data_IF_387249485113
#
_entry.id   IF_387249485113
#
_cell.length_a   1.000
_cell.length_b   1.000
_cell.length_c   1.000
_cell.angle_alpha   90.00
_cell.angle_beta   90.00
_cell.angle_gamma   90.00
#
_symmetry.space_group_name_H-M   'P 1'
#
loop_
_entity.id
_entity.type
_entity.pdbx_description
1 polymer ?
#
# COMPACT_ATOMS: atom_id res chain seq x y z
N UNK A 1 2.58 -48.11 -5.83
CA UNK A 1 3.63 -47.71 -4.67
C UNK A 1 4.03 -46.28 -4.71
N UNK A 2 4.05 -45.58 -3.60
CA UNK A 2 4.05 -44.25 -3.42
C UNK A 2 5.59 -44.36 -3.19
N UNK A 3 6.63 -43.41 -3.84
CA UNK A 3 7.72 -42.82 -3.51
C UNK A 3 7.48 -41.48 -2.79
N UNK A 4 7.87 -41.52 -2.00
CA UNK A 4 8.12 -40.22 -0.70
C UNK A 4 9.63 -39.44 -1.73
N UNK A 5 9.39 -38.01 -2.40
CA UNK A 5 10.46 -37.40 -2.38
C UNK A 5 11.04 -36.64 -1.00
N UNK A 6 12.04 -36.75 -0.34
CA UNK A 6 12.71 -36.51 0.50
C UNK A 6 13.60 -35.87 -0.01
N UNK A 7 13.73 -34.79 1.12
CA UNK A 7 14.25 -33.19 0.97
C UNK A 7 15.03 -33.18 2.05
N UNK A 8 16.62 -33.61 1.88
CA UNK A 8 17.80 -33.60 2.71
C UNK A 8 18.65 -32.31 2.53
N UNK A 9 18.07 -31.03 3.51
CA UNK A 9 18.61 -30.55 4.11
C UNK A 9 19.82 -30.18 4.86
N UNK A 10 20.77 -30.42 4.10
CA UNK A 10 22.08 -30.10 4.66
C UNK A 10 22.68 -28.47 4.97
N UNK A 11 22.82 -28.49 6.70
CA UNK A 11 22.76 -27.17 6.53
C UNK A 11 24.58 -27.02 7.54
N UNK A 12 25.26 -26.48 7.02
CA UNK A 12 26.59 -26.46 7.29
C UNK A 12 27.20 -25.33 8.23
N UNK A 13 27.06 -25.27 9.59
CA UNK A 13 27.64 -24.13 10.16
C UNK A 13 28.68 -23.46 10.44
N UNK A 14 29.03 -22.88 9.53
CA UNK A 14 30.99 -22.32 9.80
C UNK A 14 30.67 -20.88 10.03
N UNK A 15 31.56 -20.53 11.24
CA UNK A 15 31.18 -18.45 11.46
C UNK A 15 30.38 -17.79 11.00
N UNK A 16 29.03 -17.91 11.82
CA UNK A 16 28.67 -16.29 12.33
C UNK A 16 28.13 -15.29 10.98
N UNK A 17 27.59 -15.91 10.12
CA UNK A 17 27.07 -15.09 8.45
C UNK A 17 26.25 -15.77 7.87
N UNK A 18 24.72 -15.14 7.56
CA UNK A 18 23.84 -15.78 6.72
C UNK A 18 24.23 -15.10 5.32
N UNK A 19 25.03 -16.15 4.62
CA UNK A 19 24.70 -15.48 3.08
C UNK A 19 23.48 -15.66 2.47
N UNK A 20 22.29 -15.38 1.87
CA UNK A 20 21.17 -16.03 0.81
C UNK A 20 21.79 -15.85 -0.28
N UNK A 21 22.25 -16.85 -0.73
CA UNK A 21 22.74 -17.28 -2.32
C UNK A 21 21.52 -17.57 -2.90
N UNK A 22 20.94 -16.88 -3.94
CA UNK A 22 19.57 -17.00 -4.74
C UNK A 22 20.05 -17.00 -6.00
N UNK A 23 20.31 -17.74 -6.72
CA UNK A 23 21.00 -17.66 -8.54
C UNK A 23 20.31 -16.68 -9.59
N UNK A 24 21.04 -16.09 -10.52
CA UNK A 24 20.81 -15.51 -11.42
C UNK A 24 21.39 -16.67 -12.44
N UNK A 25 20.29 -17.29 -12.98
CA UNK A 25 21.07 -17.90 -14.37
C UNK A 25 21.81 -18.87 -15.18
N UNK A 26 21.50 -19.92 -15.05
CA UNK A 26 21.87 -20.56 -16.27
C UNK A 26 21.48 -22.15 -16.33
N UNK A 27 20.46 -22.67 -17.09
CA UNK A 27 20.17 -23.98 -17.61
C UNK A 27 19.57 -23.89 -18.86
N UNK A 28 20.84 -23.61 -19.58
CA UNK A 28 20.66 -24.20 -21.16
C UNK A 28 21.02 -25.66 -21.37
N UNK A 29 19.96 -26.02 -21.99
CA UNK A 29 19.98 -27.74 -22.67
C UNK A 29 18.88 -28.21 -21.66
N UNK A 30 17.71 -28.54 -22.41
CA UNK A 30 17.07 -29.62 -23.02
C UNK A 30 16.61 -29.22 -24.36
N UNK A 31 17.70 -29.63 -24.96
CA UNK A 31 17.94 -30.04 -26.78
C UNK A 31 17.08 -31.77 -26.88
N UNK A 32 16.18 -31.76 -27.95
CA UNK A 32 16.22 -33.11 -28.22
C UNK A 32 15.31 -34.15 -27.45
N UNK A 33 13.64 -34.31 -27.84
CA UNK A 33 13.26 -35.26 -28.43
C UNK A 33 11.72 -34.67 -28.94
N UNK A 34 11.33 -35.41 -30.17
CA UNK A 34 9.81 -35.32 -30.13
C UNK A 34 8.79 -34.76 -30.17
N UNK A 35 8.01 -34.43 -30.74
CA UNK A 35 7.00 -35.17 -31.37
C UNK A 35 6.48 -34.24 -32.63
N UNK A 36 6.61 -34.38 -34.30
CA UNK A 36 6.11 -34.16 -35.74
C UNK A 36 4.46 -34.13 -35.16
N UNK A 37 3.60 -33.53 -34.85
CA UNK A 37 2.36 -33.78 -35.62
C UNK A 37 1.65 -32.97 -36.28
N UNK A 38 2.16 -32.94 -37.81
CA UNK A 38 1.04 -32.17 -38.60
C UNK A 38 0.19 -32.99 -38.38
N UNK A 39 -1.07 -32.06 -38.34
CA UNK A 39 -2.10 -32.90 -39.13
C UNK A 39 -2.80 -31.04 -39.17
N UNK A 40 -3.82 -31.13 -40.36
CA UNK A 40 -4.28 -30.07 -40.45
C UNK A 40 -5.78 -29.26 -40.42
N UNK A 41 -6.41 -28.47 -41.38
CA UNK A 41 -7.88 -27.91 -41.46
C UNK A 41 -8.50 -27.77 -40.47
N UNK A 42 -9.49 -26.86 -40.55
CA UNK A 42 -10.52 -26.07 -41.03
C UNK A 42 -10.70 -24.22 -40.32
N UNK A 43 -10.40 -23.39 -40.99
CA UNK A 43 -11.78 -22.91 -41.49
C UNK A 43 -12.82 -22.32 -40.48
N UNK A 44 -12.78 -21.23 -40.18
CA UNK A 44 -13.47 -19.93 -40.37
C UNK A 44 -14.69 -20.43 -39.69
N UNK A 45 -14.71 -19.64 -38.02
CA UNK A 45 -16.79 -19.08 -38.42
C UNK A 45 -16.39 -17.89 -37.39
N UNK A 46 -17.05 -16.67 -38.36
CA UNK A 46 -17.44 -15.25 -38.11
C UNK A 46 -18.90 -15.13 -37.75
N UNK A 47 -18.51 -15.04 -36.19
CA UNK A 47 -19.73 -14.72 -35.45
C UNK A 47 -19.59 -13.19 -35.35
N UNK A 48 -20.33 -12.50 -36.14
CA UNK A 48 -20.33 -10.67 -36.10
C UNK A 48 -21.81 -10.67 -35.30
N UNK A 49 -21.15 -10.72 -34.08
CA UNK A 49 -21.97 -10.14 -32.95
C UNK A 49 -22.14 -8.58 -33.01
N UNK A 50 -23.38 -8.30 -32.94
CA UNK A 50 -23.68 -7.03 -32.49
C UNK A 50 -22.86 -6.07 -31.67
N UNK A 51 -22.59 -4.66 -32.54
CA UNK A 51 -21.50 -3.60 -31.69
C UNK A 51 -22.65 -2.61 -31.01
N UNK A 52 -23.37 -3.34 -30.20
CA UNK A 52 -23.98 -2.32 -29.02
C UNK A 52 -22.76 -1.89 -28.70
N UNK A 53 -22.37 -0.05 -28.72
CA UNK A 53 -21.79 0.87 -28.23
C UNK A 53 -22.38 1.12 -27.20
N UNK A 54 -21.67 0.71 -25.71
CA UNK A 54 -22.08 0.74 -24.55
C UNK A 54 -21.25 1.80 -24.52
N UNK A 55 -21.34 2.91 -24.65
CA UNK A 55 -20.74 4.52 -23.81
C UNK A 55 -20.33 3.90 -22.19
N UNK A 56 -18.98 3.60 -22.15
CA UNK A 56 -19.12 3.23 -20.92
C UNK A 56 -18.56 4.77 -20.03
N UNK A 57 -19.50 5.54 -19.62
CA UNK A 57 -18.70 6.93 -18.87
C UNK A 57 -17.81 6.27 -17.52
N UNK A 58 -16.71 7.25 -18.11
CA UNK A 58 -15.22 6.93 -17.10
C UNK A 58 -15.48 7.50 -15.74
N UNK A 59 -15.83 7.08 -15.39
CA UNK A 59 -15.95 7.34 -13.64
C UNK A 59 -14.25 7.20 -13.03
N UNK A 60 -13.69 8.65 -13.23
CA UNK A 60 -12.39 8.87 -12.84
C UNK A 60 -12.01 8.31 -11.14
N UNK A 61 -11.22 7.72 -10.95
CA UNK A 61 -11.05 6.94 -9.32
C UNK A 61 -10.73 8.33 -7.80
N UNK A 62 -11.37 8.15 -7.28
CA UNK A 62 -11.14 9.44 -6.23
C UNK A 62 -9.83 9.35 -6.15
N UNK A 63 -9.66 10.60 -5.70
CA UNK A 63 -7.73 11.03 -5.59
C UNK A 63 -7.33 11.02 -4.21
N UNK A 64 -8.89 10.77 -3.20
CA UNK A 64 -8.20 11.29 -1.67
C UNK A 64 -9.68 10.77 -0.63
N UNK A 65 -9.92 10.49 0.16
CA UNK A 65 -11.40 9.83 0.98
C UNK A 65 -11.31 10.55 2.35
N UNK A 66 -11.87 10.91 2.83
CA UNK A 66 -12.25 11.45 4.06
C UNK A 66 -12.55 10.16 5.20
N UNK A 67 -12.09 9.97 6.73
CA UNK A 67 -12.38 9.23 7.35
C UNK A 67 -12.96 9.96 8.70
N UNK A 68 -14.12 9.51 9.39
CA UNK A 68 -13.94 10.01 10.79
C UNK A 68 -13.54 8.83 11.91
N UNK A 69 -12.67 9.11 12.51
CA UNK A 69 -11.87 8.15 14.02
C UNK A 69 -11.62 8.74 14.60
N UNK A 70 -11.17 8.38 15.72
CA UNK A 70 -10.86 8.72 17.02
C UNK A 70 -9.44 8.57 16.94
N UNK A 71 -8.46 9.40 17.86
CA UNK A 71 -6.60 9.50 17.85
C UNK A 71 -6.68 8.71 18.92
N UNK A 72 -5.37 7.54 18.96
CA UNK A 72 -4.99 6.95 20.00
C UNK A 72 -4.01 7.52 20.47
N UNK A 73 -3.05 8.17 19.54
CA UNK A 73 -1.99 9.02 19.99
C UNK A 73 -0.94 9.80 18.96
N UNK A 74 -0.39 10.75 19.08
CA UNK A 74 0.08 11.97 18.69
C UNK A 74 1.44 12.13 18.95
N UNK A 75 2.27 11.89 17.84
CA UNK A 75 3.53 11.94 17.98
C UNK A 75 4.95 12.88 17.12
N UNK A 76 5.21 13.71 17.40
CA UNK A 76 6.85 14.73 17.06
C UNK A 76 7.81 14.06 16.84
N UNK A 77 7.98 13.54 15.19
CA UNK A 77 9.42 12.64 15.29
C UNK A 77 9.91 13.16 13.77
N UNK A 78 11.30 12.52 14.03
CA UNK A 78 12.28 13.13 12.75
C UNK A 78 12.28 11.55 11.55
N UNK A 79 12.03 11.49 10.39
CA UNK A 79 12.55 9.95 9.41
C UNK A 79 13.19 11.00 8.01
N UNK A 80 14.55 10.44 7.77
CA UNK A 80 15.33 10.44 6.84
C UNK A 80 15.42 12.02 7.03
N UNK A 81 15.75 12.55 8.18
CA UNK A 81 16.53 13.79 7.95
C UNK A 81 14.86 14.85 7.94
N UNK A 82 13.84 14.20 8.07
CA UNK A 82 12.42 15.31 7.71
C UNK A 82 11.81 15.57 8.73
N UNK A 83 11.45 16.38 9.28
CA UNK A 83 10.35 16.17 10.13
C UNK A 83 8.74 15.83 10.20
N UNK A 84 8.59 15.19 10.99
CA UNK A 84 7.01 15.02 10.63
C UNK A 84 5.90 14.78 12.07
N UNK A 85 4.73 15.48 11.53
CA UNK A 85 3.89 14.74 12.83
C UNK A 85 2.90 13.29 12.05
N UNK A 86 3.24 12.55 13.59
CA UNK A 86 2.39 11.38 13.31
C UNK A 86 1.52 11.35 14.65
N UNK A 87 -0.12 10.44 13.29
CA UNK A 87 -1.41 10.22 14.24
C UNK A 87 -1.33 8.60 14.06
N UNK A 88 -1.84 8.17 15.30
CA UNK A 88 -2.03 6.55 15.39
C UNK A 88 -3.23 7.22 15.20
N UNK A 89 -4.20 6.68 14.50
CA UNK A 89 -5.93 6.47 14.44
C UNK A 89 -5.97 5.16 14.78
N UNK A 90 -7.56 5.35 15.40
CA UNK A 90 -7.75 4.40 16.06
C UNK A 90 -9.14 3.37 14.64
N UNK A 91 -9.51 1.80 14.89
CA UNK A 91 -10.26 1.29 14.06
C UNK A 91 -9.52 0.60 12.72
N UNK A 92 -9.69 1.34 11.35
CA UNK A 92 -9.12 0.60 10.28
C UNK A 92 -8.33 1.24 9.59
N UNK A 93 -7.35 0.37 9.38
CA UNK A 93 -6.37 0.83 8.11
C UNK A 93 -6.55 1.68 7.22
N UNK A 94 -6.32 2.86 6.60
CA UNK A 94 -6.45 3.24 5.59
C UNK A 94 -5.02 3.94 4.46
N UNK A 95 -5.76 4.74 3.49
CA UNK A 95 -4.67 4.99 2.82
C UNK A 95 -4.60 3.98 1.51
N UNK A 96 -3.14 4.31 0.34
CA UNK A 96 -3.14 3.40 -0.63
C UNK A 96 -3.24 2.06 -0.46
N UNK A 97 -3.10 1.56 -1.28
CA UNK A 97 -3.08 -0.24 -1.05
C UNK A 97 -1.72 -0.50 -0.79
N UNK A 98 -0.38 0.01 -1.22
CA UNK A 98 0.66 0.21 -1.33
C UNK A 98 1.54 0.15 0.28
N UNK A 99 0.55 1.25 1.00
CA UNK A 99 1.31 2.26 2.06
C UNK A 99 0.43 1.71 3.60
N UNK A 100 -0.89 1.19 3.24
CA UNK A 100 -2.44 1.31 4.04
C UNK A 100 -1.84 0.95 5.26
N UNK A 101 -1.82 2.14 6.54
CA UNK A 101 -1.84 1.82 7.61
C UNK A 101 -2.97 2.32 8.77
N UNK A 102 -2.87 2.28 9.87
CA UNK A 102 -3.57 3.15 10.88
C UNK A 102 -2.39 4.46 11.52
N UNK A 103 -1.20 4.36 10.94
CA UNK A 103 -0.20 5.41 11.29
C UNK A 103 -0.09 6.17 10.13
N UNK A 104 -0.96 7.45 10.28
CA UNK A 104 -0.62 8.45 9.30
C UNK A 104 0.32 9.60 9.57
N UNK A 105 1.14 9.91 8.43
CA UNK A 105 2.45 11.13 8.53
C UNK A 105 2.17 12.24 7.66
N UNK A 106 2.37 13.51 8.70
CA UNK A 106 2.53 14.79 7.62
C UNK A 106 3.72 15.42 7.53
N UNK A 107 4.24 15.97 6.59
CA UNK A 107 5.48 16.54 6.41
C UNK A 107 5.24 17.53 7.30
N UNK A 108 6.19 18.43 8.21
CA UNK A 108 6.19 19.64 8.61
C UNK A 108 7.45 20.00 8.63
N UNK A 109 8.09 19.54 7.92
CA UNK A 109 9.51 20.20 7.37
C UNK A 109 9.85 21.47 6.09
N UNK A 110 8.29 21.12 5.19
CA UNK A 110 8.25 21.75 4.18
C UNK A 110 7.37 23.46 4.81
N UNK A 111 7.76 24.29 4.43
CA UNK A 111 7.22 25.84 5.12
C UNK A 111 5.60 25.58 4.79
N UNK A 112 5.21 25.22 4.49
CA UNK A 112 3.14 25.09 4.50
C UNK A 112 3.10 24.02 5.76
N UNK A 113 3.84 23.21 5.59
CA UNK A 113 3.85 21.86 6.92
C UNK A 113 4.42 22.47 8.35
N UNK A 114 4.87 23.32 8.51
CA UNK A 114 5.32 23.95 9.46
C UNK A 114 4.57 25.42 9.84
N UNK A 115 3.76 25.99 9.09
CA UNK A 115 2.70 26.87 9.32
C UNK A 115 1.42 26.19 10.07
N UNK A 116 1.41 24.82 9.51
CA UNK A 116 0.22 24.44 9.87
C UNK A 116 -0.16 23.34 11.15
N UNK A 117 1.74 23.17 11.05
CA UNK A 117 2.09 22.20 12.39
C UNK A 117 1.66 22.17 13.59
N UNK A 118 1.31 23.70 14.21
CA UNK A 118 1.12 23.82 15.44
C UNK A 118 -0.56 23.93 15.91
N UNK A 119 -1.21 24.30 14.56
CA UNK A 119 -2.71 24.11 14.87
C UNK A 119 -3.12 22.70 14.34
N UNK A 120 -2.54 21.79 13.79
CA UNK A 120 -2.82 20.50 13.60
C UNK A 120 -2.62 19.96 14.81
N UNK A 121 -1.38 19.97 15.21
CA UNK A 121 -1.08 19.17 16.82
C UNK A 121 -1.74 19.70 17.71
N UNK A 122 -2.43 21.11 18.14
CA UNK A 122 -3.13 21.17 18.99
C UNK A 122 -4.52 21.07 19.03
N UNK A 123 -5.24 20.66 17.38
CA UNK A 123 -6.54 20.28 17.18
C UNK A 123 -6.17 18.58 17.60
N UNK A 124 -5.20 17.75 17.23
CA UNK A 124 -5.51 16.82 16.94
C UNK A 124 -4.95 16.38 18.55
N UNK A 125 -4.60 16.81 19.74
CA UNK A 125 -4.06 16.74 21.25
C UNK A 125 -5.62 17.30 21.80
N UNK A 126 -6.00 18.19 21.56
CA UNK A 126 -7.51 18.06 22.12
C UNK A 126 -8.51 17.57 22.03
N UNK A 127 -8.08 16.76 20.67
CA UNK A 127 -9.47 15.59 20.69
C UNK A 127 -8.87 14.13 20.98
N UNK A 128 -7.96 13.89 21.33
CA UNK A 128 -7.16 13.04 21.85
C UNK A 128 -7.84 12.85 23.50
N UNK A 129 -7.29 13.92 23.94
CA UNK A 129 -7.54 14.38 25.66
C UNK A 129 -8.87 14.40 25.57
N UNK A 130 -9.62 14.85 24.76
CA UNK A 130 -11.78 15.10 24.95
C UNK A 130 -12.33 13.85 24.62
N UNK A 131 -11.70 12.68 23.71
CA UNK A 131 -11.87 11.44 23.15
C UNK A 131 -12.75 11.60 22.22
N UNK A 132 -12.58 13.46 20.99
CA UNK A 132 -13.67 13.44 20.49
C UNK A 132 -13.63 12.98 18.74
N UNK A 133 -14.20 12.62 18.23
CA UNK A 133 -14.04 12.23 16.58
C UNK A 133 -13.50 12.90 15.88
N UNK A 134 -12.14 12.90 14.83
CA UNK A 134 -12.10 13.67 14.03
C UNK A 134 -11.98 13.59 12.51
N UNK A 135 -12.09 14.35 11.67
CA UNK A 135 -12.45 14.14 10.69
C UNK A 135 -10.81 14.17 9.74
N UNK A 136 -10.27 13.04 9.10
CA UNK A 136 -9.27 13.05 8.54
C UNK A 136 -9.04 13.33 6.96
N UNK A 137 -8.28 13.70 6.26
CA UNK A 137 -8.05 13.68 4.38
C UNK A 137 -7.20 13.01 4.49
N UNK A 138 -7.32 11.39 3.58
CA UNK A 138 -5.80 10.82 3.38
C UNK A 138 -5.91 11.05 1.52
N UNK A 139 -4.93 11.11 1.37
CA UNK A 139 -5.00 10.92 0.01
C UNK A 139 -4.54 9.47 -0.55
N UNK A 140 -4.87 8.95 -1.61
CA UNK A 140 -5.02 8.16 -2.34
C UNK A 140 -3.97 7.72 -3.09
N UNK A 141 -3.25 8.87 -3.73
CA UNK A 141 -1.83 8.42 -4.62
C UNK A 141 -0.31 7.65 -3.54
N UNK A 142 -0.21 6.44 -4.13
CA UNK A 142 1.23 5.94 -3.80
C UNK A 142 2.14 6.51 -3.77
N UNK A 143 2.46 7.47 -4.09
CA UNK A 143 3.46 8.30 -4.68
C UNK A 143 3.96 9.42 -3.12
N UNK A 144 2.38 9.29 -2.26
CA UNK A 144 2.49 10.09 -1.31
C UNK A 144 2.91 9.23 -0.14
N UNK A 145 3.32 8.26 -0.10
CA UNK A 145 3.80 6.92 0.79
C UNK A 145 4.88 7.40 1.71
N UNK A 146 4.87 7.70 2.88
CA UNK A 146 6.52 7.98 3.40
C UNK A 146 6.72 7.19 4.26
N UNK A 147 7.86 6.36 4.12
CA UNK A 147 8.27 4.79 5.20
C UNK A 147 7.44 3.96 5.42
N UNK A 148 6.63 3.50 3.85
CA UNK A 148 5.41 2.82 3.76
C UNK A 148 4.42 3.17 4.93
N UNK A 149 4.21 4.32 4.85
CA UNK A 149 2.66 4.89 6.24
C UNK A 149 1.79 5.99 5.34
N UNK A 150 0.88 6.05 5.09
CA UNK A 150 0.00 7.08 4.15
C UNK A 150 0.12 8.06 4.89
N UNK A 151 0.51 9.28 4.06
CA UNK A 151 0.07 10.45 4.45
C UNK A 151 -1.71 11.50 4.98
N UNK A 152 -1.18 12.52 5.30
CA UNK A 152 -2.58 13.04 5.75
C UNK A 152 -2.30 15.01 5.13
N UNK A 153 -3.14 15.13 4.60
CA UNK A 153 -3.30 16.63 4.23
C UNK A 153 -4.10 17.74 5.04
N UNK A 154 -4.95 16.99 5.83
CA UNK A 154 -5.83 17.96 6.73
C UNK A 154 -6.21 17.12 8.13
N UNK A 155 -6.71 17.61 8.94
CA UNK A 155 -7.94 17.44 10.81
C UNK A 155 -8.48 18.27 10.91
N UNK A 156 -9.65 18.04 10.75
CA UNK A 156 -11.03 18.65 11.67
C UNK A 156 -11.49 18.03 13.35
N UNK A 157 -12.17 18.87 13.98
CA UNK A 157 -12.72 18.29 14.83
C UNK A 157 -14.42 17.94 14.29
N UNK A 158 -14.89 16.96 14.29
CA UNK A 158 -16.22 16.84 14.18
C UNK A 158 -17.16 17.01 15.55
N UNK A 159 -18.24 17.67 15.21
CA UNK A 159 -19.41 18.25 16.25
C UNK A 159 -19.52 16.90 17.24
N UNK A 160 -19.48 16.58 18.16
CA UNK A 160 -20.06 16.38 19.34
C UNK A 160 -21.61 16.56 19.34
N UNK A 161 -22.38 15.68 18.79
CA UNK A 161 -23.98 15.42 18.81
C UNK A 161 -24.37 15.77 20.10
N UNK A 162 -25.33 17.07 20.25
CA UNK A 162 -26.13 17.12 21.24
C UNK A 162 -26.69 16.27 22.04
#
# INVERSE_FOLDING_TARGET
>A
MRTLCKADSQFKLIHGTLLSYRDSMNLTRCLKNTCLCLWTITVTVICTLMAGSATASSVSPPTQVSIATQLNEVQRGTFDGRDYLTLHIGGHEVGPSSCRSNILRMDTSSETGAARQEEIETLALSAMLSRTLVMIVVPLDASQCVDGKPTFTNLYLLPTSP
#
